data_IF_593213824921
#
_entry.id   IF_593213824921
#
_cell.length_a   1.000
_cell.length_b   1.000
_cell.length_c   1.000
_cell.angle_alpha   90.00
_cell.angle_beta   90.00
_cell.angle_gamma   90.00
#
_symmetry.space_group_name_H-M   'P 1'
#
loop_
_entity.id
_entity.type
_entity.pdbx_description
1 polymer ?
#
# COMPACT_ATOMS: atom_id res chain seq x y z
N UNK A 1 26.48 27.39 -30.31
CA UNK A 1 25.38 27.88 -30.35
C UNK A 1 24.74 26.88 -29.05
N UNK A 2 24.75 27.42 -27.69
CA UNK A 2 23.78 27.09 -26.77
C UNK A 2 22.09 27.36 -27.29
N UNK A 3 21.30 26.52 -27.31
CA UNK A 3 19.78 26.63 -27.22
C UNK A 3 19.10 26.09 -26.23
N UNK A 4 19.03 27.26 -25.25
CA UNK A 4 18.12 27.32 -23.67
C UNK A 4 16.75 26.42 -24.55
N UNK A 5 16.52 24.88 -23.55
CA UNK A 5 15.48 24.45 -23.70
C UNK A 5 14.80 24.98 -22.73
N UNK A 6 14.20 26.45 -22.54
CA UNK A 6 13.49 27.14 -21.49
C UNK A 6 12.51 27.81 -21.75
N UNK A 7 10.99 27.42 -22.47
CA UNK A 7 10.04 28.06 -22.91
C UNK A 7 9.16 27.63 -23.25
N UNK A 8 8.34 26.35 -22.59
CA UNK A 8 6.91 26.17 -23.52
C UNK A 8 5.90 25.30 -21.81
N UNK A 9 6.32 26.27 -20.41
CA UNK A 9 5.65 26.18 -18.91
C UNK A 9 5.23 27.33 -18.73
N UNK A 10 4.55 27.74 -19.06
CA UNK A 10 3.86 28.65 -19.04
C UNK A 10 2.27 28.81 -19.20
N UNK A 11 1.39 28.49 -18.81
CA UNK A 11 -0.01 28.55 -18.67
C UNK A 11 -0.43 27.98 -17.29
N UNK A 12 -0.60 29.63 -16.86
CA UNK A 12 -2.01 30.00 -15.92
C UNK A 12 -2.37 29.53 -14.38
N UNK A 13 -1.17 29.66 -13.50
CA UNK A 13 -1.95 30.36 -12.35
C UNK A 13 -3.24 30.79 -12.04
N UNK A 14 -4.89 30.65 -12.02
CA UNK A 14 -5.77 30.98 -11.67
C UNK A 14 -5.43 30.36 -10.07
N UNK A 15 -5.39 31.28 -9.40
CA UNK A 15 -5.69 31.31 -7.77
C UNK A 15 -7.47 31.25 -7.79
N UNK A 16 -7.26 30.07 -7.14
CA UNK A 16 -8.64 30.17 -6.44
C UNK A 16 -8.70 29.24 -4.72
N UNK A 17 -8.59 30.00 -3.99
CA UNK A 17 -8.46 29.85 -2.56
C UNK A 17 -9.66 28.71 -2.47
N UNK A 18 -9.86 27.51 -2.54
CA UNK A 18 -11.01 26.81 -1.73
C UNK A 18 -10.74 25.85 -0.68
N UNK A 19 -11.52 26.50 0.55
CA UNK A 19 -10.81 25.32 2.03
C UNK A 19 -12.12 24.04 1.14
N UNK A 20 -10.63 23.14 2.01
CA UNK A 20 -11.08 21.66 2.36
C UNK A 20 -12.07 21.35 1.39
N UNK A 21 -11.65 20.50 0.55
CA UNK A 21 -12.09 19.59 -0.56
C UNK A 21 -11.51 18.02 -0.38
N UNK A 22 -11.72 17.01 -0.33
CA UNK A 22 -11.24 15.69 -0.85
C UNK A 22 -10.71 16.19 -1.85
N UNK A 23 -9.48 15.72 -2.44
CA UNK A 23 -8.83 15.32 -3.70
C UNK A 23 -8.97 14.21 -4.09
N UNK A 24 -9.99 14.39 -5.29
CA UNK A 24 -10.53 13.59 -5.91
C UNK A 24 -9.20 12.99 -6.80
N UNK A 25 -9.21 11.62 -6.96
CA UNK A 25 -8.26 10.89 -7.82
C UNK A 25 -8.60 11.49 -9.22
N UNK A 26 -7.22 12.19 -10.04
CA UNK A 26 -7.58 12.74 -11.14
C UNK A 26 -6.85 11.69 -12.26
N UNK A 27 -7.16 11.28 -13.06
CA UNK A 27 -6.81 10.81 -14.51
C UNK A 27 -5.89 11.79 -14.61
N UNK A 28 -5.37 11.52 -14.99
CA UNK A 28 -4.24 12.53 -15.62
C UNK A 28 -4.44 13.54 -16.92
N UNK A 29 -4.72 14.58 -17.00
CA UNK A 29 -5.25 15.41 -18.06
C UNK A 29 -4.73 15.14 -19.49
N UNK A 30 -5.48 15.03 -20.46
CA UNK A 30 -4.66 14.71 -21.76
C UNK A 30 -4.29 15.81 -22.10
N UNK A 31 -3.27 16.15 -23.20
CA UNK A 31 -2.77 17.36 -23.13
C UNK A 31 -3.96 17.66 -24.52
N UNK A 32 -4.66 19.10 -24.09
CA UNK A 32 -6.34 19.58 -24.87
C UNK A 32 -6.15 19.31 -26.80
N UNK A 33 -4.70 19.02 -27.00
CA UNK A 33 -4.35 18.98 -28.65
C UNK A 33 -4.48 17.80 -28.98
N UNK A 34 -5.10 17.19 -28.09
CA UNK A 34 -5.36 15.33 -28.60
C UNK A 34 -6.76 15.36 -28.56
N UNK A 35 -7.11 14.95 -30.03
CA UNK A 35 -8.33 15.07 -30.88
C UNK A 35 -9.23 13.87 -30.81
N UNK A 36 -8.10 13.02 -30.67
CA UNK A 36 -8.39 11.38 -31.34
C UNK A 36 -8.21 10.65 -29.75
N UNK A 37 -9.06 11.06 -28.62
CA UNK A 37 -8.87 9.95 -27.26
C UNK A 37 -9.35 8.68 -27.53
N UNK A 38 -8.71 7.57 -27.61
CA UNK A 38 -8.97 6.35 -28.14
C UNK A 38 -9.34 5.46 -26.72
N UNK A 39 -10.32 4.43 -26.25
CA UNK A 39 -10.10 4.02 -25.18
C UNK A 39 -8.96 3.34 -25.08
N UNK A 40 -8.49 2.68 -25.40
CA UNK A 40 -6.66 2.43 -25.11
C UNK A 40 -5.79 3.27 -23.86
N UNK A 41 -5.81 4.62 -24.70
CA UNK A 41 -5.57 5.58 -24.43
C UNK A 41 -6.22 6.38 -22.99
N UNK A 42 -7.33 6.39 -23.14
CA UNK A 42 -7.97 7.52 -21.73
C UNK A 42 -7.69 5.91 -20.64
N UNK A 43 -7.66 4.54 -20.99
CA UNK A 43 -7.10 3.67 -20.00
C UNK A 43 -5.81 3.99 -19.54
N UNK A 44 -4.59 4.13 -20.17
CA UNK A 44 -3.57 4.14 -20.23
C UNK A 44 -2.63 5.76 -19.37
N UNK A 45 -3.71 6.95 -19.30
CA UNK A 45 -3.68 8.02 -18.93
C UNK A 45 -4.62 8.16 -17.81
N UNK A 46 -5.23 7.11 -17.10
CA UNK A 46 -5.42 6.61 -15.78
C UNK A 46 -4.21 6.48 -14.68
N UNK A 47 -4.44 7.63 -13.88
CA UNK A 47 -3.41 7.40 -12.53
C UNK A 47 -4.12 7.67 -11.05
N UNK A 48 -3.96 7.05 -10.18
CA UNK A 48 -4.59 7.31 -9.31
C UNK A 48 -5.48 5.81 -8.53
N UNK A 49 -6.66 6.28 -8.31
CA UNK A 49 -7.83 5.38 -8.25
C UNK A 49 -8.39 5.17 -9.68
N UNK A 50 -8.88 3.67 -9.66
CA UNK A 50 -9.30 3.38 -11.15
C UNK A 50 -11.18 3.35 -10.93
N UNK A 51 -11.50 3.49 -11.94
CA UNK A 51 -13.04 2.97 -12.03
C UNK A 51 -13.31 2.94 -13.36
N UNK A 52 -14.46 2.08 -13.05
CA UNK A 52 -15.08 1.80 -14.45
C UNK A 52 -16.94 1.70 -14.47
N UNK A 53 -17.31 1.71 -15.03
CA UNK A 53 -18.82 1.74 -15.10
C UNK A 53 -19.53 0.51 -16.51
N UNK A 54 -20.85 0.16 -15.64
CA UNK A 54 -21.26 -0.48 -17.19
C UNK A 54 -22.47 0.10 -17.16
N UNK A 55 -22.75 0.28 -18.65
CA UNK A 55 -23.42 0.99 -19.32
C UNK A 55 -25.23 0.11 -18.98
N UNK A 56 -24.87 -0.92 -19.18
CA UNK A 56 -25.72 -1.80 -19.37
C UNK A 56 -26.90 -2.30 -17.87
N UNK A 57 -25.80 -1.39 -16.85
CA UNK A 57 -26.45 -1.57 -15.48
C UNK A 57 -26.98 -0.22 -14.90
N UNK A 58 -27.21 0.68 -15.69
CA UNK A 58 -27.00 1.92 -15.35
C UNK A 58 -28.40 2.58 -14.67
N UNK A 59 -29.66 1.92 -14.49
CA UNK A 59 -30.76 1.54 -14.13
C UNK A 59 -31.26 0.93 -12.75
N UNK A 60 -29.90 0.02 -12.75
CA UNK A 60 -29.90 -0.75 -11.55
C UNK A 60 -29.49 0.05 -10.35
N UNK A 61 -30.70 0.17 -9.14
CA UNK A 61 -30.77 0.94 -8.12
C UNK A 61 -29.05 1.02 -7.41
N UNK A 62 -28.81 1.88 -6.85
CA UNK A 62 -27.57 1.72 -6.26
C UNK A 62 -27.41 1.09 -4.88
N UNK A 63 -26.76 0.51 -4.64
CA UNK A 63 -26.11 -0.46 -3.07
C UNK A 63 -25.02 -0.73 -3.39
N UNK A 64 -24.07 0.14 -1.76
CA UNK A 64 -22.72 0.34 -2.14
C UNK A 64 -22.36 -0.91 -0.96
N UNK A 65 -20.69 -1.49 -1.04
CA UNK A 65 -20.18 -1.91 -0.82
C UNK A 65 -18.28 -1.95 -0.93
N UNK A 66 -17.76 -2.15 0.37
CA UNK A 66 -16.37 -1.93 0.39
C UNK A 66 -15.95 -3.06 0.39
N UNK A 67 -14.68 -3.73 -0.82
CA UNK A 67 -13.87 -4.89 -0.39
C UNK A 67 -12.69 -4.12 -0.26
N UNK A 68 -12.48 -4.92 0.70
CA UNK A 68 -10.85 -4.88 1.16
C UNK A 68 -9.88 -6.40 0.66
N UNK A 69 -8.95 -6.16 -0.10
CA UNK A 69 -8.14 -7.13 -0.46
C UNK A 69 -6.88 -7.35 0.23
N UNK A 70 -6.46 -8.55 0.70
CA UNK A 70 -5.01 -8.79 1.52
C UNK A 70 -4.49 -9.84 1.31
N UNK A 71 -2.88 -9.94 1.16
CA UNK A 71 -2.56 -11.16 0.93
C UNK A 71 -3.24 -12.25 1.89
N UNK A 72 -3.28 -11.58 3.57
CA UNK A 72 -3.72 -12.17 4.47
C UNK A 72 -2.40 -13.14 5.59
N UNK A 73 -3.04 -13.51 6.62
CA UNK A 73 -2.14 -14.40 7.36
C UNK A 73 -2.28 -15.46 7.99
N UNK A 74 -1.77 -16.31 8.60
CA UNK A 74 -1.76 -17.56 8.85
C UNK A 74 -1.80 -17.11 10.56
N UNK A 75 -1.31 -16.26 11.20
CA UNK A 75 -1.04 -16.04 12.58
C UNK A 75 -2.22 -14.83 13.25
N UNK A 76 -3.24 -15.48 13.96
CA UNK A 76 -4.28 -14.98 14.39
C UNK A 76 -3.91 -13.75 14.91
N UNK A 77 -2.95 -13.69 16.33
CA UNK A 77 -3.12 -12.59 17.17
C UNK A 77 -2.87 -11.45 15.90
N UNK A 78 -1.95 -11.77 15.28
CA UNK A 78 -1.35 -10.44 14.15
C UNK A 78 -2.19 -10.24 13.14
N UNK A 79 -3.22 -11.14 12.75
CA UNK A 79 -4.48 -10.69 11.95
C UNK A 79 -5.71 -9.65 12.49
N UNK A 80 -5.68 -10.52 13.69
CA UNK A 80 -6.57 -9.53 14.77
C UNK A 80 -5.72 -8.06 14.94
N UNK A 81 -4.91 -7.93 15.18
CA UNK A 81 -4.42 -7.13 15.62
C UNK A 81 -4.07 -6.01 14.21
N UNK A 82 -4.02 -6.03 12.67
CA UNK A 82 -3.47 -5.87 11.87
C UNK A 82 -4.46 -5.70 11.01
N UNK A 83 -5.05 -6.54 10.39
CA UNK A 83 -6.09 -6.66 9.03
C UNK A 83 -7.32 -6.48 9.70
N UNK A 84 -7.35 -7.40 11.32
CA UNK A 84 -9.09 -6.84 11.25
C UNK A 84 -9.68 -5.51 11.94
N UNK A 85 -8.58 -5.11 12.34
CA UNK A 85 -8.50 -3.59 12.92
C UNK A 85 -8.37 -2.67 11.84
N UNK A 86 -7.67 -2.80 10.60
CA UNK A 86 -8.15 -1.68 9.93
C UNK A 86 -9.27 -1.74 8.70
N UNK A 87 -9.84 -3.68 8.74
CA UNK A 87 -11.37 -3.42 8.25
C UNK A 87 -12.30 -2.87 9.59
N UNK A 88 -11.90 -2.80 10.59
CA UNK A 88 -12.83 -2.14 11.87
C UNK A 88 -12.96 -0.88 11.74
N UNK A 89 -11.46 -0.20 11.22
CA UNK A 89 -11.19 1.58 10.99
C UNK A 89 -12.16 1.72 9.76
N UNK A 90 -12.40 1.35 8.98
CA UNK A 90 -12.82 1.50 7.19
C UNK A 90 -14.25 1.74 7.87
N UNK A 91 -14.53 0.53 8.45
CA UNK A 91 -15.97 0.15 8.93
C UNK A 91 -16.43 1.31 9.74
N UNK A 92 -16.07 1.83 10.53
CA UNK A 92 -16.23 2.38 11.73
C UNK A 92 -16.41 4.23 10.80
N UNK A 93 -15.56 4.40 9.80
CA UNK A 93 -15.28 5.56 9.22
C UNK A 93 -16.93 5.78 8.21
N UNK A 94 -16.71 4.26 7.72
CA UNK A 94 -18.22 4.23 6.70
C UNK A 94 -19.14 3.31 7.20
N UNK A 95 -20.02 3.79 7.88
CA UNK A 95 -20.54 2.90 9.01
C UNK A 95 -22.32 2.27 8.11
N UNK A 96 -22.54 3.37 6.62
CA UNK A 96 -23.56 2.84 6.32
C UNK A 96 -23.25 1.83 4.66
N UNK A 97 -21.99 1.90 4.66
CA UNK A 97 -22.02 0.80 3.79
C UNK A 97 -20.72 -0.53 4.25
N UNK A 98 -21.13 -1.77 4.18
CA UNK A 98 -20.77 -2.86 4.77
C UNK A 98 -19.60 -2.89 3.85
N UNK A 99 -18.28 -3.36 4.89
CA UNK A 99 -16.88 -4.00 4.61
C UNK A 99 -17.30 -6.02 4.32
N UNK A 100 -16.17 -5.84 3.38
CA UNK A 100 -16.30 -7.25 2.95
C UNK A 100 -14.54 -7.27 2.74
N UNK A 101 -14.24 -8.44 3.03
CA UNK A 101 -12.83 -8.99 3.26
C UNK A 101 -12.42 -10.06 1.78
N UNK A 102 -11.78 -10.11 1.20
CA UNK A 102 -10.98 -11.42 0.41
C UNK A 102 -9.71 -11.35 0.60
N UNK A 103 -8.79 -12.74 0.38
CA UNK A 103 -7.95 -12.89 0.48
C UNK A 103 -6.99 -13.64 -0.69
N UNK A 104 -5.83 -12.61 -1.05
CA UNK A 104 -5.11 -12.99 -2.25
C UNK A 104 -4.47 -14.17 -2.17
N UNK A 105 -4.01 -14.83 -1.42
CA UNK A 105 -2.84 -16.17 -1.23
C UNK A 105 -3.92 -17.11 -0.86
N UNK A 106 -4.00 -18.19 -1.75
CA UNK A 106 -4.74 -19.06 -1.83
C UNK A 106 -3.62 -20.31 -1.05
N UNK A 107 -2.55 -19.91 -0.93
CA UNK A 107 -1.82 -21.17 0.16
C UNK A 107 -2.23 -20.38 2.19
N UNK A 108 -2.29 -19.41 2.21
CA UNK A 108 -3.36 -18.72 3.06
C UNK A 108 -4.38 -18.96 3.67
N UNK A 109 -5.12 -19.12 2.46
CA UNK A 109 -7.09 -19.76 2.61
C UNK A 109 -6.78 -21.05 3.13
N UNK A 110 -5.97 -21.34 2.60
CA UNK A 110 -5.88 -23.21 3.04
C UNK A 110 -5.34 -23.67 3.84
N UNK A 111 -4.48 -23.12 4.94
CA UNK A 111 -3.57 -23.27 6.22
C UNK A 111 -4.66 -22.52 6.74
N UNK A 112 -5.31 -21.44 6.99
CA UNK A 112 -6.02 -20.73 8.03
C UNK A 112 -7.60 -21.66 7.80
N UNK A 113 -8.10 -22.30 6.76
CA UNK A 113 -8.90 -23.32 6.88
C UNK A 113 -8.26 -24.39 7.85
N UNK A 114 -7.66 -24.76 6.76
CA UNK A 114 -6.70 -26.20 8.14
C UNK A 114 -6.44 -25.76 9.17
N UNK A 115 -5.96 -24.89 9.92
CA UNK A 115 -6.00 -24.81 11.42
C UNK A 115 -6.63 -24.33 12.34
N UNK A 116 -7.65 -23.56 11.66
CA UNK A 116 -9.09 -22.90 12.33
C UNK A 116 -10.58 -22.77 11.86
N UNK A 117 -10.41 -23.66 10.64
CA UNK A 117 -11.37 -24.14 10.71
C UNK A 117 -12.55 -22.80 9.76
N UNK A 118 -11.59 -21.81 9.27
CA UNK A 118 -12.07 -20.81 8.77
C UNK A 118 -12.26 -20.62 7.53
N UNK A 119 -13.32 -20.62 6.34
CA UNK A 119 -12.69 -20.02 5.17
C UNK A 119 -12.81 -18.60 4.95
N UNK A 120 -11.96 -18.51 4.66
CA UNK A 120 -11.50 -16.95 4.15
C UNK A 120 -11.84 -17.39 2.42
N UNK A 121 -11.97 -16.14 1.79
CA UNK A 121 -12.89 -16.06 0.36
C UNK A 121 -11.42 -15.72 -0.27
N UNK A 122 -11.59 -15.94 -1.59
CA UNK A 122 -10.62 -15.39 -2.60
C UNK A 122 -11.33 -14.42 -3.44
N UNK A 123 -10.28 -13.30 -4.11
CA UNK A 123 -11.42 -12.19 -4.47
C UNK A 123 -12.76 -12.14 -5.27
N UNK A 124 -12.39 -13.35 -6.30
CA UNK A 124 -13.35 -13.93 -7.31
C UNK A 124 -14.59 -14.52 -6.12
N UNK A 125 -14.04 -14.43 -5.49
CA UNK A 125 -15.33 -15.69 -4.66
C UNK A 125 -16.31 -14.00 -3.88
N UNK A 126 -15.29 -13.82 -3.51
CA UNK A 126 -16.12 -12.51 -2.47
C UNK A 126 -16.87 -11.02 -3.52
N UNK A 127 -16.80 -11.22 -5.00
CA UNK A 127 -17.00 -10.68 -6.47
C UNK A 127 -18.60 -11.59 -6.28
N UNK A 128 -18.36 -12.65 -6.12
CA UNK A 128 -19.86 -13.41 -6.32
C UNK A 128 -20.60 -13.35 -5.83
N UNK A 129 -20.20 -13.51 -4.30
CA UNK A 129 -20.85 -13.49 -3.38
C UNK A 129 -21.72 -11.88 -3.33
N UNK A 130 -20.76 -10.61 -3.18
CA UNK A 130 -21.21 -9.34 -3.86
C UNK A 130 -22.85 -9.10 -4.49
N UNK A 131 -22.35 -9.83 -5.93
CA UNK A 131 -23.48 -9.91 -6.73
C UNK A 131 -24.50 -10.59 -6.37
N UNK A 132 -24.11 -11.79 -6.04
CA UNK A 132 -25.74 -12.32 -4.89
C UNK A 132 -26.28 -11.94 -4.18
N UNK A 133 -25.45 -11.35 -3.52
CA UNK A 133 -26.59 -10.30 -2.15
C UNK A 133 -26.76 -9.31 -2.84
N UNK A 134 -27.00 -8.57 -4.33
CA UNK A 134 -27.26 -7.62 -5.10
C UNK A 134 -26.52 -5.94 -4.76
N UNK A 135 -25.28 -6.50 -4.64
CA UNK A 135 -24.63 -4.93 -4.67
C UNK A 135 -24.19 -4.48 -5.89
N UNK A 136 -24.65 -3.23 -6.23
CA UNK A 136 -24.45 -2.61 -7.66
C UNK A 136 -23.29 -2.03 -7.91
N UNK A 137 -22.36 -1.82 -6.79
CA UNK A 137 -21.27 -0.66 -7.34
C UNK A 137 -20.73 -1.22 -5.82
N UNK A 138 -19.11 -1.32 -6.38
CA UNK A 138 -18.27 -1.79 -4.92
C UNK A 138 -16.59 -0.86 -5.43
N UNK A 139 -16.54 -0.74 -4.17
CA UNK A 139 -14.85 -0.09 -3.73
C UNK A 139 -14.02 -0.81 -3.10
N UNK A 140 -13.05 -0.83 -4.22
CA UNK A 140 -12.07 -2.26 -3.80
C UNK A 140 -10.86 -1.44 -3.40
N UNK A 141 -10.57 -1.54 -1.98
CA UNK A 141 -8.90 -0.88 -1.17
C UNK A 141 -8.08 -2.58 -0.84
N UNK A 142 -7.08 -2.33 -1.69
CA UNK A 142 -6.32 -2.75 -1.40
C UNK A 142 -4.90 -2.90 -0.13
N UNK A 143 -4.90 -3.33 0.91
CA UNK A 143 -3.95 -3.35 1.53
C UNK A 143 -2.65 -3.59 1.41
N UNK A 144 -1.99 -3.86 -0.17
CA UNK A 144 -0.99 -3.71 -0.13
C UNK A 144 0.04 -2.13 0.27
N UNK A 145 1.32 -2.64 0.19
CA UNK A 145 2.02 -1.29 1.08
C UNK A 145 2.21 -0.30 -0.72
N UNK A 146 2.88 -1.16 -1.57
CA UNK A 146 3.39 -0.70 -2.76
C UNK A 146 3.00 -1.40 -4.35
N UNK A 147 3.01 -0.66 -5.45
CA UNK A 147 2.20 -1.02 -6.79
C UNK A 147 2.90 -2.03 -6.42
N UNK A 148 3.31 -3.20 -6.41
CA UNK A 148 3.82 -4.49 -6.57
C UNK A 148 2.93 -5.90 -7.20
N UNK A 149 3.39 -7.14 -7.12
CA UNK A 149 3.09 -7.99 -7.92
C UNK A 149 1.29 -8.54 -7.37
N UNK A 150 0.99 -8.43 -6.11
CA UNK A 150 -0.15 -8.52 -5.16
C UNK A 150 -1.19 -7.73 -5.51
N UNK A 151 -0.93 -6.58 -5.69
CA UNK A 151 -1.59 -5.07 -6.12
C UNK A 151 -2.11 -5.25 -7.90
N UNK A 152 -0.95 -5.54 -7.98
CA UNK A 152 -1.24 -6.08 -10.29
C UNK A 152 -1.82 -7.32 -9.94
N UNK A 153 -2.51 -8.24 -9.11
CA UNK A 153 -3.25 -9.42 -9.39
C UNK A 153 -5.02 -8.78 -8.30
N UNK A 154 -5.10 -7.76 -7.82
CA UNK A 154 -6.29 -6.90 -7.12
C UNK A 154 -6.51 -6.03 -8.35
N UNK A 155 -5.94 -5.47 -9.11
CA UNK A 155 -5.64 -4.38 -10.23
C UNK A 155 -6.56 -5.70 -11.35
N UNK A 156 -6.04 -6.76 -11.74
CA UNK A 156 -6.77 -7.41 -12.87
C UNK A 156 -7.77 -8.30 -12.41
N UNK A 157 -7.70 -8.62 -11.27
CA UNK A 157 -9.26 -9.11 -10.60
C UNK A 157 -10.48 -8.23 -10.66
N UNK A 158 -10.35 -7.18 -10.15
CA UNK A 158 -11.03 -6.21 -9.97
C UNK A 158 -11.72 -5.57 -11.64
N UNK A 159 -10.77 -5.84 -12.14
CA UNK A 159 -11.26 -5.00 -13.97
C UNK A 159 -11.70 -6.15 -14.60
N UNK A 160 -11.79 -7.33 -14.38
CA UNK A 160 -12.50 -8.33 -14.15
C UNK A 160 -13.57 -8.56 -14.43
N UNK A 161 -14.22 -7.71 -13.68
CA UNK A 161 -16.05 -7.92 -12.89
C UNK A 161 -16.69 -6.73 -13.29
N UNK A 162 -16.02 -5.87 -14.34
CA UNK A 162 -16.94 -4.53 -14.83
C UNK A 162 -17.93 -4.73 -15.25
N UNK A 163 -18.20 -5.98 -16.06
CA UNK A 163 -19.55 -6.71 -16.10
C UNK A 163 -20.69 -6.71 -15.44
N UNK A 164 -20.04 -6.98 -13.99
CA UNK A 164 -20.72 -7.56 -13.18
C UNK A 164 -21.67 -6.40 -12.11
N UNK A 165 -20.89 -5.25 -12.15
CA UNK A 165 -21.47 -4.09 -11.35
C UNK A 165 -21.47 -2.62 -12.11
N UNK A 166 -22.88 -2.38 -11.39
CA UNK A 166 -23.03 -1.21 -12.15
C UNK A 166 -21.45 -0.11 -12.26
N UNK A 167 -21.13 0.15 -10.87
CA UNK A 167 -19.71 1.02 -11.16
C UNK A 167 -18.86 -0.09 -9.96
N UNK A 168 -17.50 -0.08 -9.95
CA UNK A 168 -16.74 -0.54 -9.65
C UNK A 168 -15.25 0.66 -9.43
N UNK A 169 -14.80 0.97 -8.70
CA UNK A 169 -13.68 1.72 -8.02
C UNK A 169 -12.61 0.78 -7.53
N UNK A 170 -11.17 0.92 -8.04
CA UNK A 170 -10.06 0.32 -6.88
C UNK A 170 -9.07 1.45 -6.77
N UNK A 171 -9.04 1.43 -5.48
CA UNK A 171 -8.30 2.48 -4.78
C UNK A 171 -6.32 2.23 -4.99
N UNK A 172 -5.83 3.16 -4.71
CA UNK A 172 -4.29 2.60 -5.24
C UNK A 172 -3.57 1.73 -3.66
N UNK A 173 -2.41 1.16 -4.00
CA UNK A 173 -2.00 1.29 -2.60
C UNK A 173 -1.47 2.25 -1.68
N UNK A 174 -1.19 2.04 -0.28
CA UNK A 174 -0.80 2.63 0.58
C UNK A 174 0.02 3.77 0.18
N UNK A 175 1.43 3.24 -0.77
CA UNK A 175 2.24 4.55 -1.62
C UNK A 175 1.91 4.27 -3.00
N UNK A 176 1.60 4.82 -3.78
CA UNK A 176 1.35 4.87 -4.96
C UNK A 176 2.12 6.62 -5.54
N UNK A 177 1.53 7.83 -5.03
CA UNK A 177 1.97 9.04 -5.75
C UNK A 177 3.40 9.54 -4.93
N UNK A 178 4.50 10.32 -5.49
CA UNK A 178 5.76 10.48 -5.23
C UNK A 178 5.34 12.15 -5.15
N UNK A 179 4.86 12.87 -5.12
CA UNK A 179 5.07 14.00 -4.98
C UNK A 179 5.02 15.48 -6.20
N UNK A 180 4.97 14.58 -7.48
CA UNK A 180 5.13 14.47 -8.93
C UNK A 180 3.32 15.42 -9.19
N UNK A 181 3.63 16.42 -10.28
CA UNK A 181 2.73 16.94 -10.82
C UNK A 181 1.57 17.79 -10.17
N UNK A 182 1.51 18.16 -8.61
CA UNK A 182 0.86 18.69 -8.08
C UNK A 182 -0.08 17.44 -7.35
N UNK A 183 0.51 15.83 -7.16
CA UNK A 183 -0.36 14.89 -6.94
C UNK A 183 0.34 14.70 -5.42
N UNK A 184 -0.13 14.35 -4.18
CA UNK A 184 0.77 14.19 -3.06
C UNK A 184 2.16 13.26 -2.66
N UNK A 185 3.13 13.47 -1.84
CA UNK A 185 4.25 12.62 -1.55
C UNK A 185 3.41 11.54 -0.67
N UNK A 186 2.93 10.57 -1.14
CA UNK A 186 2.30 9.26 -0.03
C UNK A 186 3.59 8.58 0.40
N UNK A 187 4.79 8.73 0.09
CA UNK A 187 5.93 7.98 0.78
C UNK A 187 6.45 8.57 1.85
N UNK A 188 6.13 10.12 1.98
CA UNK A 188 6.08 11.06 2.62
C UNK A 188 5.36 10.80 3.88
N UNK A 189 4.17 10.88 3.56
CA UNK A 189 2.85 10.77 4.56
C UNK A 189 3.06 9.07 5.62
N UNK A 190 3.58 7.99 4.69
CA UNK A 190 3.66 6.80 5.28
C UNK A 190 4.81 6.98 6.59
N UNK A 191 5.94 7.91 5.99
CA UNK A 191 7.18 7.49 6.75
C UNK A 191 7.03 8.36 7.57
N UNK A 192 5.94 9.42 7.58
CA UNK A 192 5.35 10.38 8.97
C UNK A 192 4.75 9.46 9.76
N UNK A 193 3.76 8.31 9.26
CA UNK A 193 3.15 7.82 10.22
C UNK A 193 3.49 6.95 11.11
N UNK A 194 4.58 6.32 10.40
CA UNK A 194 5.20 5.05 10.58
C UNK A 194 6.55 5.67 11.72
N UNK A 195 6.61 6.57 11.92
CA UNK A 195 8.01 7.37 12.49
C UNK A 195 7.05 7.73 14.18
N UNK A 196 5.92 7.36 14.85
CA UNK A 196 5.20 7.24 15.55
C UNK A 196 5.73 6.34 16.24
N UNK A 197 6.09 5.05 15.63
CA UNK A 197 6.58 3.45 16.08
C UNK A 197 8.47 3.15 16.15
N UNK A 198 8.78 4.42 15.74
CA UNK A 198 10.82 4.16 15.85
C UNK A 198 10.79 4.77 17.25
N UNK A 199 11.72 3.87 17.63
CA UNK A 199 12.73 3.84 19.04
C UNK A 199 13.46 5.11 18.96
N UNK A 200 13.59 5.98 20.47
CA UNK A 200 14.51 7.08 20.69
C UNK A 200 15.55 6.14 20.69
N UNK A 201 16.48 6.95 19.19
CA UNK A 201 17.41 6.96 18.82
C UNK A 201 18.81 7.54 19.39
N UNK A 202 19.85 7.25 19.89
CA UNK A 202 21.27 7.92 20.02
C UNK A 202 21.83 8.02 18.56
N UNK A 203 23.21 8.21 19.19
CA UNK A 203 24.17 8.67 17.63
C UNK A 203 24.33 7.48 17.18
N UNK A 204 24.50 6.40 17.59
CA UNK A 204 25.14 4.81 17.59
C UNK A 204 23.97 3.60 17.35
N UNK A 205 22.65 4.56 17.61
CA UNK A 205 21.68 3.40 16.74
C UNK A 205 21.11 3.88 15.92
N UNK A 206 20.86 2.40 15.33
CA UNK A 206 19.79 2.78 13.78
C UNK A 206 18.51 1.54 13.82
N UNK A 207 17.68 2.08 13.04
CA UNK A 207 16.41 1.55 12.86
C UNK A 207 16.53 0.94 11.33
N UNK A 208 16.25 -0.47 11.04
CA UNK A 208 16.18 -0.70 9.86
C UNK A 208 14.87 -1.79 9.47
N UNK A 209 14.14 -1.00 8.39
CA UNK A 209 12.87 -1.26 8.32
C UNK A 209 13.05 -2.11 7.46
N UNK A 210 11.99 -3.74 7.66
CA UNK A 210 12.52 -4.59 6.74
C UNK A 210 11.35 -4.41 5.54
N UNK A 211 11.47 -4.37 4.47
CA UNK A 211 10.30 -4.70 3.35
C UNK A 211 10.02 -6.12 3.10
N UNK A 212 9.51 -6.65 2.30
CA UNK A 212 9.07 -8.10 1.79
C UNK A 212 9.86 -7.80 0.95
N UNK A 213 10.37 -6.93 -0.54
CA UNK A 213 10.79 -7.20 -1.84
C UNK A 213 9.49 -7.71 -3.07
N UNK A 214 9.45 -7.21 -3.63
CA UNK A 214 9.46 -8.21 -4.55
C UNK A 214 10.03 -7.96 -6.47
N UNK A 215 9.73 -9.14 -7.33
CA UNK A 215 10.29 -8.51 -8.65
C UNK A 215 9.82 -7.95 -9.65
N UNK A 216 8.38 -7.26 -9.59
CA UNK A 216 7.85 -6.42 -10.14
C UNK A 216 8.70 -5.28 -10.09
N UNK A 217 9.07 -4.28 -11.33
CA UNK A 217 9.19 -2.95 -11.19
C UNK A 217 9.00 -2.27 -9.65
N UNK A 218 7.95 -1.97 -8.95
CA UNK A 218 7.57 -1.76 -7.92
C UNK A 218 8.44 -1.96 -6.72
N UNK A 219 9.37 -3.24 -7.32
CA UNK A 219 10.82 -2.84 -6.04
C UNK A 219 11.30 -1.22 -5.98
N UNK A 220 11.21 -0.98 -6.61
CA UNK A 220 12.04 0.71 -6.45
C UNK A 220 11.30 1.56 -5.61
N UNK A 221 9.80 1.41 -5.44
CA UNK A 221 9.75 2.17 -3.96
C UNK A 221 10.61 1.76 -2.95
N UNK A 222 10.92 0.73 -2.63
CA UNK A 222 12.21 0.69 -1.51
C UNK A 222 13.10 2.11 -1.81
N UNK A 223 13.96 1.78 -2.90
CA UNK A 223 14.58 3.15 -3.14
C UNK A 223 13.79 4.19 -3.06
N UNK A 224 13.21 4.78 -3.03
CA UNK A 224 12.14 6.04 -3.14
C UNK A 224 12.01 6.10 -1.25
N UNK A 225 11.62 4.97 -0.94
CA UNK A 225 11.72 5.53 0.41
C UNK A 225 12.78 5.70 1.88
N UNK A 226 14.28 5.26 0.87
CA UNK A 226 14.84 5.74 1.60
C UNK A 226 15.83 6.68 1.19
N UNK A 227 15.39 7.16 0.18
CA UNK A 227 15.87 8.96 -0.63
C UNK A 227 14.63 9.61 0.35
N UNK A 228 13.30 9.67 0.27
CA UNK A 228 12.65 10.18 1.69
C UNK A 228 12.81 10.20 3.02
N UNK A 229 13.61 9.23 3.30
CA UNK A 229 13.62 9.12 4.73
C UNK A 229 15.54 10.40 4.80
N UNK A 230 15.90 10.54 4.05
CA UNK A 230 16.90 11.15 4.02
C UNK A 230 16.69 12.66 3.41
N UNK A 231 15.65 12.85 2.65
CA UNK A 231 14.61 14.25 2.90
C UNK A 231 14.16 14.48 4.16
N UNK A 232 13.59 13.69 4.95
CA UNK A 232 13.03 13.82 6.00
C UNK A 232 13.62 14.27 7.38
N UNK A 233 15.43 13.83 7.05
CA UNK A 233 16.21 14.15 7.97
C UNK A 233 16.13 12.29 9.48
N UNK A 234 15.87 11.26 8.90
CA UNK A 234 15.97 10.19 9.77
C UNK A 234 17.18 9.55 9.97
N UNK A 235 17.58 10.28 10.41
CA UNK A 235 18.92 9.72 10.36
C UNK A 235 19.45 8.63 10.98
N UNK A 236 20.28 7.46 10.67
CA UNK A 236 19.92 6.04 11.21
C UNK A 236 18.82 4.76 11.17
N UNK A 237 17.85 5.75 9.88
CA UNK A 237 16.90 4.80 9.63
C UNK A 237 17.45 4.68 7.86
N UNK A 238 17.35 2.95 7.85
CA UNK A 238 17.79 2.09 6.58
C UNK A 238 16.42 1.56 6.28
N UNK A 239 16.29 1.33 4.89
CA UNK A 239 15.26 0.78 4.29
C UNK A 239 16.43 -1.18 3.88
N UNK A 240 15.34 -1.85 4.05
CA UNK A 240 15.76 -3.64 3.14
C UNK A 240 14.60 -4.04 2.95
N UNK A 241 15.45 -4.99 2.12
CA UNK A 241 14.00 -6.00 1.53
C UNK A 241 14.56 -7.33 2.09
N UNK A 242 13.59 -8.45 2.25
CA UNK A 242 13.89 -9.90 2.10
C UNK A 242 14.20 -10.46 0.46
N UNK A 243 13.30 -10.28 -0.05
CA UNK A 243 13.40 -10.55 -1.14
C UNK A 243 13.06 -9.55 -2.52
N UNK A 244 14.10 -8.54 -2.38
CA UNK A 244 14.13 -7.42 -3.11
C UNK A 244 15.58 -6.95 -2.42
N UNK A 245 15.31 -5.60 -3.23
CA UNK A 245 16.76 -4.61 -3.38
C UNK A 245 16.11 -3.17 -2.41
N UNK A 246 16.93 -2.55 -1.86
CA UNK A 246 18.08 -3.16 -1.20
C UNK A 246 18.06 -3.97 -0.54
N UNK A 247 19.40 -5.29 -0.08
CA UNK A 247 18.70 -5.90 1.19
C UNK A 247 19.84 -5.85 1.92
N UNK A 248 20.02 -6.85 3.17
CA UNK A 248 20.44 -6.24 4.33
C UNK A 248 22.12 -6.90 3.71
N UNK A 249 22.79 -7.20 2.90
CA UNK A 249 24.00 -7.03 2.62
C UNK A 249 24.24 -5.64 2.00
N UNK A 250 23.43 -5.22 1.33
CA UNK A 250 23.61 -3.53 1.24
C UNK A 250 23.50 -2.39 2.13
N UNK A 251 22.82 -3.27 2.99
CA UNK A 251 22.81 -2.13 4.19
C UNK A 251 24.27 -1.96 5.23
N UNK A 252 24.45 -3.50 5.65
CA UNK A 252 25.66 -3.90 6.50
C UNK A 252 26.67 -2.67 6.56
N UNK A 253 27.82 -2.41 5.19
CA UNK A 253 29.01 -1.51 5.39
C UNK A 253 28.23 -0.24 5.44
N UNK A 254 26.74 0.27 5.56
CA UNK A 254 26.65 1.59 5.40
C UNK A 254 26.53 1.69 6.82
N UNK A 255 25.76 0.59 7.73
CA UNK A 255 25.80 0.84 9.15
C UNK A 255 27.19 0.71 9.79
N UNK A 256 28.32 0.42 9.35
CA UNK A 256 29.73 0.30 9.40
C UNK A 256 30.30 1.45 9.76
N UNK A 257 30.06 2.42 8.24
CA UNK A 257 30.55 3.17 7.93
C UNK A 257 30.14 4.48 8.93
N UNK A 258 28.55 4.62 9.15
CA UNK A 258 28.11 5.57 9.97
C UNK A 258 28.47 4.88 11.43
N UNK A 259 29.12 4.02 11.79
CA UNK A 259 29.50 3.87 13.23
C UNK A 259 28.28 3.57 14.44
N UNK A 260 27.58 2.93 13.53
CA UNK A 260 26.17 2.42 14.36
C UNK A 260 26.70 1.22 15.43
N UNK A 261 26.11 0.90 16.36
CA UNK A 261 26.71 -0.39 17.22
C UNK A 261 25.12 -1.00 17.87
N UNK A 262 24.01 -0.61 17.69
CA UNK A 262 23.33 -0.63 17.93
C UNK A 262 21.71 -0.86 17.02
N UNK A 263 21.24 -2.04 16.54
CA UNK A 263 20.24 -1.71 15.68
C UNK A 263 18.97 -2.52 15.67
N UNK A 264 18.09 -1.58 15.43
CA UNK A 264 16.39 -2.53 15.81
C UNK A 264 16.28 -2.64 14.57
N UNK A 265 15.80 -3.62 14.60
CA UNK A 265 14.51 -4.51 13.25
C UNK A 265 13.14 -3.92 13.47
N UNK A 266 12.51 -3.85 12.24
CA UNK A 266 11.46 -3.80 12.58
C UNK A 266 10.81 -3.80 10.94
N UNK A 267 9.62 -4.96 10.58
CA UNK A 267 8.70 -4.80 9.68
C UNK A 267 7.93 -3.75 9.05
N UNK A 268 7.89 -3.07 8.00
CA UNK A 268 6.82 -2.59 6.66
C UNK A 268 6.26 -3.13 5.96
N UNK A 269 5.44 -4.05 6.80
CA UNK A 269 4.77 -5.24 5.76
C UNK A 269 3.18 -4.79 6.59
N UNK A 270 1.98 -5.50 6.08
CA UNK A 270 0.59 -5.28 6.60
C UNK A 270 0.93 -5.93 7.93
N UNK A 271 1.49 -7.15 8.04
CA UNK A 271 1.38 -8.14 8.76
C UNK A 271 2.61 -8.56 9.45
N UNK A 272 3.18 -8.70 10.82
CA UNK A 272 4.38 -9.36 10.94
C UNK A 272 4.31 -11.05 11.18
N UNK A 273 3.89 -11.29 10.00
CA UNK A 273 3.99 -12.68 9.23
C UNK A 273 5.06 -13.81 9.74
N UNK A 274 5.79 -14.71 9.07
CA UNK A 274 6.43 -15.25 9.01
C UNK A 274 7.78 -14.69 8.39
N UNK A 275 8.43 -14.11 7.88
CA UNK A 275 9.34 -13.33 7.61
C UNK A 275 9.52 -12.39 8.37
N UNK A 276 9.19 -11.91 9.49
CA UNK A 276 9.56 -10.76 10.52
C UNK A 276 9.67 -11.85 11.90
N UNK A 277 9.24 -13.10 12.12
CA UNK A 277 8.93 -13.82 12.90
C UNK A 277 10.45 -14.80 12.86
N UNK A 278 10.80 -15.18 11.15
CA UNK A 278 11.32 -16.32 11.45
C UNK A 278 12.63 -15.40 10.53
N UNK A 279 12.68 -14.94 9.43
CA UNK A 279 13.83 -14.66 8.71
C UNK A 279 14.30 -13.03 9.09
N UNK A 280 13.73 -11.90 9.82
CA UNK A 280 13.78 -11.29 10.52
C UNK A 280 14.49 -11.40 11.85
N UNK A 281 13.76 -12.20 12.66
CA UNK A 281 13.74 -12.26 14.12
C UNK A 281 14.16 -13.38 15.21
N UNK A 282 14.23 -14.39 14.14
CA UNK A 282 14.74 -15.88 14.44
C UNK A 282 15.87 -16.19 15.01
N UNK A 283 16.24 -17.31 15.34
CA UNK A 283 17.37 -17.89 16.10
C UNK A 283 18.72 -18.59 15.12
N UNK A 284 17.49 -18.57 13.92
CA UNK A 284 18.90 -19.53 12.98
C UNK A 284 20.09 -18.41 12.21
N UNK A 285 20.88 -19.17 12.17
CA UNK A 285 21.96 -18.36 11.40
C UNK A 285 22.41 -17.19 10.77
N UNK A 286 21.15 -17.89 9.90
CA UNK A 286 20.63 -16.96 8.28
C UNK A 286 19.49 -16.33 8.69
N UNK A 287 19.14 -15.99 9.94
CA UNK A 287 18.37 -14.53 10.00
C UNK A 287 18.73 -13.64 10.00
N UNK A 288 18.43 -12.56 9.54
CA UNK A 288 19.25 -11.36 9.84
C UNK A 288 19.47 -10.44 11.22
N UNK A 289 18.90 -11.49 12.04
CA UNK A 289 19.37 -10.99 13.69
C UNK A 289 20.58 -11.44 13.75
N UNK A 290 20.82 -12.94 13.75
CA UNK A 290 21.76 -13.52 13.84
C UNK A 290 22.99 -13.17 12.75
N UNK A 291 23.05 -12.79 11.36
CA UNK A 291 23.77 -12.02 10.90
C UNK A 291 24.35 -10.89 11.54
N UNK A 292 23.39 -9.70 11.45
CA UNK A 292 23.80 -8.70 12.40
C UNK A 292 24.64 -8.69 13.66
N UNK A 293 24.56 -9.43 14.72
CA UNK A 293 24.78 -10.43 15.54
C UNK A 293 26.22 -10.93 15.41
N UNK A 294 26.38 -11.14 14.61
CA UNK A 294 27.64 -12.12 13.79
C UNK A 294 28.64 -11.04 13.44
N UNK A 295 28.23 -9.68 12.83
CA UNK A 295 28.62 -8.26 12.05
C UNK A 295 29.16 -7.76 13.21
N UNK A 296 28.98 -8.02 14.36
CA UNK A 296 29.38 -7.11 15.72
C UNK A 296 28.21 -5.88 16.35
N UNK A 297 26.86 -6.23 15.80
CA UNK A 297 25.90 -5.31 16.19
C UNK A 297 25.82 -5.74 17.40
N UNK A 298 24.65 -5.20 18.21
CA UNK A 298 23.60 -5.08 19.21
C UNK A 298 22.39 -5.40 18.66
N UNK A 299 21.33 -6.53 18.36
CA UNK A 299 20.22 -6.69 17.72
C UNK A 299 19.17 -6.30 18.67
N UNK A 300 18.17 -5.45 18.88
CA UNK A 300 16.82 -5.41 19.34
C UNK A 300 15.78 -5.78 17.71
N UNK A 301 14.64 -6.48 17.96
CA UNK A 301 13.51 -6.85 17.35
C UNK A 301 12.30 -6.41 17.87
N UNK A 302 11.24 -5.07 17.09
CA UNK A 302 10.30 -4.82 16.82
C UNK A 302 9.33 -5.74 15.93
N UNK A 303 8.34 -6.49 16.33
CA UNK A 303 7.94 -7.40 15.41
C UNK A 303 6.45 -7.40 15.80
N UNK A 304 6.23 -5.48 14.72
CA UNK A 304 4.70 -5.26 14.53
C UNK A 304 4.38 -5.55 13.34
N UNK A 305 3.00 -5.23 12.75
CA UNK A 305 2.63 -5.35 11.46
C UNK A 305 2.01 -4.14 11.41
N UNK A 306 2.46 -3.29 10.36
CA UNK A 306 1.93 -1.82 9.70
C UNK A 306 0.48 -1.76 9.80
N UNK A 307 -0.67 -2.45 10.30
CA UNK A 307 -1.87 -2.49 10.56
C UNK A 307 -1.79 -2.50 12.17
N UNK A 308 -1.00 -2.41 13.00
CA UNK A 308 -0.82 -2.09 14.12
C UNK A 308 -1.10 -0.94 14.79
N UNK A 309 -1.10 0.05 13.57
CA UNK A 309 -0.46 1.96 14.02
C UNK A 309 -1.52 2.31 13.46
N UNK A 310 -2.26 2.80 14.36
CA UNK A 310 -3.58 3.86 14.17
C UNK A 310 -3.36 4.66 13.26
N UNK A 311 -2.00 5.10 12.92
CA UNK A 311 -1.39 6.40 11.80
C UNK A 311 -1.59 6.15 10.51
N UNK A 312 -1.24 4.50 10.27
CA UNK A 312 -1.16 3.84 9.58
C UNK A 312 -2.71 3.48 8.82
N UNK A 313 -3.41 3.06 10.16
CA UNK A 313 -4.78 2.60 9.72
C UNK A 313 -5.25 3.97 9.12
N UNK A 314 -5.04 5.02 9.30
CA UNK A 314 -5.83 6.14 9.03
C UNK A 314 -5.48 6.47 7.61
N UNK A 315 -4.56 6.11 6.58
CA UNK A 315 -3.86 6.37 5.63
C UNK A 315 -5.14 4.81 4.74
N UNK A 316 -5.45 3.66 5.31
CA UNK A 316 -6.10 2.60 4.75
C UNK A 316 -7.50 3.32 4.65
N UNK A 317 -7.94 3.94 5.85
CA UNK A 317 -9.45 4.64 5.73
C UNK A 317 -9.56 5.71 4.67
N UNK A 318 -8.19 6.88 4.34
CA UNK A 318 -8.71 7.52 3.37
C UNK A 318 -8.63 6.78 1.85
N UNK A 319 -7.51 5.52 1.75
CA UNK A 319 -7.73 4.81 0.49
C UNK A 319 -9.10 4.29 0.21
N UNK A 320 -9.82 3.98 1.36
CA UNK A 320 -11.63 3.68 1.36
C UNK A 320 -11.94 4.87 0.65
N UNK A 321 -11.78 6.34 1.59
CA UNK A 321 -12.81 7.28 1.51
C UNK A 321 -12.66 7.32 -0.24
N UNK A 322 -11.61 7.38 -0.95
CA UNK A 322 -11.13 8.13 -2.40
C UNK A 322 -11.94 6.59 -2.85
N UNK A 323 -12.14 5.54 -3.25
CA UNK A 323 -12.28 4.71 -3.99
C UNK A 323 -14.39 4.56 -3.78
N UNK A 324 -14.86 5.04 -2.08
CA UNK A 324 -16.02 5.28 -2.34
C UNK A 324 -16.07 6.93 -3.25
N UNK A 325 -15.67 7.62 -3.31
CA UNK A 325 -15.97 9.02 -3.22
C UNK A 325 -15.80 8.91 -4.77
N UNK A 326 -15.31 7.77 -5.37
CA UNK A 326 -15.11 7.81 -7.10
C UNK A 326 -16.33 6.49 -7.68
N UNK A 327 -16.89 6.57 -6.80
CA UNK A 327 -18.52 5.88 -7.03
C UNK A 327 -19.28 6.54 -7.27
N UNK A 328 -19.40 8.00 -6.68
CA UNK A 328 -20.73 9.07 -6.87
C UNK A 328 -19.86 10.14 -8.15
N UNK A 329 -19.22 9.92 -8.49
CA UNK A 329 -18.69 10.73 -9.54
C UNK A 329 -19.13 9.94 -10.93
#
# INVERSE_FOLDING_TARGET
MKRSIKSVLTASMAALCVLGMGMTANAYELNPEVKDVTPALREASTVGVWTAENPAMKEAPDKDAILVMTFGTTFTDTRTKTIDAVEAAIQKAHPDVPVFEAYTSHIIIDRVKANEGITKMTPEEAFAKLQAEGYTRVAVVSLDVIPGMEYSYDSVVTKMQVQHFKKISLATPLMYFQGTEGEPDQVVDFLKALSSQFPKMGKHDATLIMAHGTPHPGNAYYSVIQDRIQELGMDGVFVYSVEGRPNLEDVIPKLKAGGYKNVTLMPIMMVAGDHANNDMAGDEPDSHKSILTKEGFNVKTYIHGLGENANIRGLYVDRATEALDALQK
#
